data_IF_720600308353
#
_entry.id   IF_720600308353
#
_cell.length_a   1.000
_cell.length_b   1.000
_cell.length_c   1.000
_cell.angle_alpha   90.00
_cell.angle_beta   90.00
_cell.angle_gamma   90.00
#
_symmetry.space_group_name_H-M   'P 1'
#
loop_
_entity.id
_entity.type
_entity.pdbx_description
1 polymer ?
#
# COMPACT_ATOMS: atom_id res chain seq x y z
N UNK A 1 -29.12 4.67 -24.10
CA UNK A 1 -27.46 5.18 -23.75
C UNK A 1 -26.46 4.81 -22.74
N UNK A 2 -26.67 3.87 -22.36
CA UNK A 2 -25.67 3.08 -21.03
C UNK A 2 -24.45 2.86 -21.92
N UNK A 3 -24.56 2.20 -23.06
CA UNK A 3 -23.51 1.18 -23.54
C UNK A 3 -22.55 2.04 -24.21
N UNK A 4 -22.29 3.26 -24.79
CA UNK A 4 -21.51 4.08 -25.21
C UNK A 4 -20.81 4.44 -24.48
N UNK A 5 -20.92 4.98 -23.07
CA UNK A 5 -20.47 5.50 -22.19
C UNK A 5 -19.62 3.76 -21.44
N UNK A 6 -20.09 3.15 -21.17
CA UNK A 6 -19.54 1.71 -21.01
C UNK A 6 -18.84 1.25 -21.30
N UNK A 7 -18.68 1.14 -22.58
CA UNK A 7 -17.66 0.87 -23.34
C UNK A 7 -16.52 1.76 -23.75
N UNK A 8 -16.56 3.40 -23.39
CA UNK A 8 -15.57 4.08 -22.74
C UNK A 8 -15.12 3.90 -22.24
N UNK A 9 -15.64 3.69 -20.65
CA UNK A 9 -15.06 3.44 -19.70
C UNK A 9 -14.22 2.11 -19.61
N UNK A 10 -14.74 1.17 -20.42
CA UNK A 10 -13.66 -0.52 -20.47
C UNK A 10 -12.86 0.28 -20.97
N UNK A 11 -12.78 1.07 -22.30
CA UNK A 11 -11.58 1.49 -22.77
C UNK A 11 -10.63 2.15 -22.21
N UNK A 12 -11.04 2.77 -21.67
CA UNK A 12 -9.96 4.25 -20.05
C UNK A 12 -9.66 3.01 -18.75
N UNK A 13 -10.37 2.02 -18.72
CA UNK A 13 -10.09 1.15 -17.68
C UNK A 13 -8.43 0.28 -17.54
N UNK A 14 -8.87 -0.42 -19.36
CA UNK A 14 -7.73 -0.96 -20.50
C UNK A 14 -6.61 -0.39 -20.36
N UNK A 15 -6.74 0.98 -20.75
CA UNK A 15 -5.60 1.56 -20.81
C UNK A 15 -5.08 2.25 -19.73
N UNK A 16 -5.63 1.72 -18.28
CA UNK A 16 -4.86 2.14 -17.11
C UNK A 16 -3.92 0.96 -16.79
N UNK A 17 -4.77 -0.28 -17.13
CA UNK A 17 -4.18 -1.63 -16.60
C UNK A 17 -2.99 -1.36 -17.61
N UNK A 18 -3.08 -1.17 -18.49
CA UNK A 18 -1.82 -1.69 -19.42
C UNK A 18 -0.77 -0.89 -19.11
N UNK A 19 -0.91 1.06 -18.84
CA UNK A 19 -0.04 1.45 -18.04
C UNK A 19 0.75 0.95 -16.99
N UNK A 20 -0.24 1.07 -16.11
CA UNK A 20 0.31 0.25 -14.38
C UNK A 20 1.15 -1.01 -14.75
N UNK A 21 0.32 -2.34 -15.56
CA UNK A 21 1.51 -2.97 -16.03
C UNK A 21 3.21 -2.68 -16.13
N UNK A 22 2.86 -1.70 -17.52
CA UNK A 22 4.33 -1.28 -17.76
C UNK A 22 4.92 -0.46 -16.85
N UNK A 23 4.67 0.38 -16.37
CA UNK A 23 4.98 1.24 -14.88
C UNK A 23 5.80 -0.22 -14.16
N UNK A 24 5.17 -0.82 -13.10
CA UNK A 24 5.15 -1.84 -12.44
C UNK A 24 6.89 -2.89 -13.17
N UNK A 25 6.45 -3.26 -13.80
CA UNK A 25 7.11 -3.92 -14.96
C UNK A 25 8.67 -3.37 -15.16
N UNK A 26 8.56 -2.22 -15.46
CA UNK A 26 10.02 -1.18 -15.63
C UNK A 26 10.54 -1.12 -14.28
N UNK A 27 9.57 -0.10 -13.13
CA UNK A 27 10.24 -0.35 -11.74
C UNK A 27 11.05 -2.02 -11.09
N UNK A 28 9.99 -2.73 -11.64
CA UNK A 28 10.75 -4.09 -10.79
C UNK A 28 11.90 -4.22 -11.76
N UNK A 29 12.24 -3.94 -12.67
CA UNK A 29 13.47 -4.39 -13.34
C UNK A 29 14.52 -3.56 -13.27
N UNK A 30 14.46 -2.09 -12.48
CA UNK A 30 15.14 -1.29 -12.52
C UNK A 30 15.90 -1.10 -11.09
N UNK A 31 15.01 -1.86 -10.58
CA UNK A 31 15.28 -1.94 -8.67
C UNK A 31 15.26 -3.29 -7.99
N UNK A 32 15.18 -4.35 -8.87
CA UNK A 32 15.12 -6.05 -8.37
C UNK A 32 14.40 -5.91 -7.55
N UNK A 33 13.02 -5.24 -6.97
CA UNK A 33 12.24 -5.28 -6.45
C UNK A 33 10.98 -5.86 -6.72
N UNK A 34 10.53 -7.27 -6.48
CA UNK A 34 8.91 -7.42 -6.61
C UNK A 34 8.42 -7.91 -5.48
N UNK A 35 6.83 -8.01 -6.35
CA UNK A 35 5.72 -8.14 -5.19
C UNK A 35 6.30 -9.28 -4.49
N UNK A 36 6.17 -9.50 -3.25
CA UNK A 36 5.97 -10.11 -1.97
C UNK A 36 4.55 -10.84 -1.67
N UNK A 37 3.79 -9.61 -0.98
CA UNK A 37 2.50 -10.16 -1.13
C UNK A 37 1.53 -8.24 -1.60
N UNK A 38 0.48 -8.85 -1.14
CA UNK A 38 -0.49 -7.93 -2.20
C UNK A 38 -1.76 -8.16 -0.96
N UNK A 39 -2.46 -7.21 -0.81
CA UNK A 39 -3.78 -6.77 0.13
C UNK A 39 -3.75 -7.70 1.84
N UNK A 40 -2.41 -6.82 2.39
CA UNK A 40 -2.27 -8.03 3.85
C UNK A 40 -2.77 -7.19 4.81
N UNK A 41 -3.54 -8.13 5.70
CA UNK A 41 -4.36 -7.35 6.86
C UNK A 41 -3.73 -7.29 7.70
N UNK A 42 -3.22 -6.28 8.68
CA UNK A 42 -2.22 -5.88 10.05
C UNK A 42 -3.74 -5.46 10.96
N UNK A 43 -3.45 -6.51 12.06
CA UNK A 43 -3.94 -6.31 13.58
C UNK A 43 -5.44 -7.66 12.90
N UNK A 44 -6.90 -7.13 14.11
CA UNK A 44 -7.48 -8.54 13.44
C UNK A 44 -9.34 -7.53 12.98
N UNK A 45 -9.48 -7.66 12.09
CA UNK A 45 -10.27 -7.22 10.98
C UNK A 45 -11.32 -8.38 11.26
N UNK A 46 -12.89 -8.09 11.84
CA UNK A 46 -14.09 -9.41 11.08
C UNK A 46 -13.79 -10.59 11.61
N UNK A 47 -12.82 -10.61 12.14
CA UNK A 47 -12.23 -12.02 12.75
C UNK A 47 -11.14 -12.91 12.35
N UNK A 48 -10.45 -12.02 10.51
CA UNK A 48 -9.90 -12.52 10.32
C UNK A 48 -8.46 -11.72 10.67
N UNK A 49 -7.51 -12.55 10.97
CA UNK A 49 -6.17 -12.39 11.60
C UNK A 49 -4.95 -12.00 10.33
N UNK A 50 -4.74 -10.90 10.53
CA UNK A 50 -4.01 -10.60 9.59
C UNK A 50 -2.21 -10.95 10.06
N UNK A 51 -1.04 -10.19 9.53
CA UNK A 51 0.16 -9.56 10.47
C UNK A 51 0.01 -8.97 11.94
N UNK A 52 0.98 -9.33 12.82
CA UNK A 52 0.78 -8.57 13.88
C UNK A 52 0.48 -6.85 13.68
N UNK A 53 -0.60 -6.10 14.61
CA UNK A 53 -0.47 -4.88 13.83
C UNK A 53 -0.22 -4.07 15.37
N UNK A 54 -0.44 -2.49 15.36
CA UNK A 54 0.06 -1.68 16.24
C UNK A 54 -0.61 -1.43 17.28
N UNK A 55 -0.18 -1.62 18.40
CA UNK A 55 -0.50 -1.56 19.79
C UNK A 55 0.12 -0.12 20.69
N UNK A 56 -0.58 0.38 21.07
CA UNK A 56 0.14 1.79 22.00
C UNK A 56 -0.76 1.94 23.14
N UNK A 57 0.21 1.64 24.21
CA UNK A 57 -0.33 2.20 25.43
C UNK A 57 -0.86 3.77 25.79
N UNK A 58 -1.85 3.75 26.68
CA UNK A 58 -2.43 5.14 26.80
C UNK A 58 -2.10 5.41 28.14
N UNK A 59 -2.35 6.47 28.66
CA UNK A 59 -1.65 7.42 29.94
C UNK A 59 -2.41 6.51 30.89
N UNK A 60 -3.70 6.11 30.45
CA UNK A 60 -5.11 5.94 31.68
C UNK A 60 -5.07 4.21 31.91
N UNK A 61 -4.21 3.82 31.26
CA UNK A 61 -4.27 2.15 31.30
C UNK A 61 -4.66 1.55 30.25
N UNK A 62 -5.23 2.37 28.91
CA UNK A 62 -5.76 1.92 27.90
C UNK A 62 -4.78 1.55 27.04
N UNK A 63 -5.57 0.77 25.89
CA UNK A 63 -4.41 0.54 25.09
C UNK A 63 -5.45 0.86 23.51
N UNK A 64 -4.36 1.26 22.72
CA UNK A 64 -4.91 1.57 21.64
C UNK A 64 -4.32 0.76 20.28
N UNK A 65 -5.51 -0.13 19.57
CA UNK A 65 -5.21 -0.90 18.52
C UNK A 65 -5.13 -0.30 17.20
N UNK A 66 -4.42 -0.04 16.33
CA UNK A 66 -4.30 0.00 14.64
C UNK A 66 -4.67 -0.81 14.02
N UNK A 67 -5.24 -1.12 13.67
CA UNK A 67 -5.82 -2.38 12.36
C UNK A 67 -5.56 -1.52 11.06
N UNK A 68 -5.95 -2.12 9.89
CA UNK A 68 -5.82 -1.99 8.92
C UNK A 68 -5.57 -2.76 7.59
N UNK A 69 -5.08 -2.48 5.97
CA UNK A 69 -4.68 -3.35 5.06
C UNK A 69 -3.81 -2.45 4.66
N UNK A 70 -2.38 -3.34 4.17
CA UNK A 70 -1.38 -2.84 3.51
C UNK A 70 -1.39 -3.41 2.09
N UNK A 71 -1.17 -2.61 0.98
CA UNK A 71 -1.81 -2.72 -0.33
C UNK A 71 -0.82 -3.75 -0.83
N UNK A 72 0.57 -3.23 -0.55
CA UNK A 72 1.71 -4.44 -0.92
C UNK A 72 2.43 -4.34 -0.92
N UNK A 73 3.52 -5.39 -0.15
CA UNK A 73 5.10 -5.28 0.20
C UNK A 73 5.60 -6.06 -1.56
N UNK A 74 6.68 -5.45 -1.62
CA UNK A 74 7.53 -5.65 -3.01
C UNK A 74 8.74 -5.99 -1.68
N UNK A 75 9.80 -6.96 -2.21
CA UNK A 75 11.05 -8.05 -1.45
C UNK A 75 12.15 -7.07 -2.95
N UNK A 76 13.32 -7.25 -2.08
CA UNK A 76 14.52 -7.75 -3.00
C UNK A 76 15.65 -8.56 -2.13
N UNK A 77 16.59 -9.29 -2.52
CA UNK A 77 17.67 -10.01 -2.03
C UNK A 77 18.98 -8.83 -2.77
N UNK A 78 19.70 -8.95 -1.93
CA UNK A 78 20.93 -8.33 -2.57
C UNK A 78 22.19 -8.59 -1.57
N UNK A 79 23.05 -9.73 -2.04
CA UNK A 79 24.16 -10.08 -1.30
C UNK A 79 23.36 -11.24 0.23
N UNK A 80 23.53 -10.60 1.28
CA UNK A 80 23.13 -11.14 2.51
C UNK A 80 22.17 -10.24 3.16
N UNK A 81 21.71 -9.15 2.18
CA UNK A 81 20.55 -8.21 2.78
C UNK A 81 19.40 -8.32 2.08
N UNK A 82 18.25 -8.59 3.45
CA UNK A 82 16.84 -8.49 2.30
C UNK A 82 16.03 -6.77 2.57
N UNK A 83 15.75 -6.12 0.90
CA UNK A 83 14.96 -5.05 1.36
C UNK A 83 14.07 -5.74 1.32
N UNK A 84 12.85 -4.55 1.84
CA UNK A 84 11.24 -4.44 2.12
C UNK A 84 10.77 -3.16 1.26
N UNK A 85 9.69 -2.92 0.47
CA UNK A 85 9.09 -1.60 0.53
C UNK A 85 7.44 -2.25 0.49
N UNK A 86 6.97 -1.29 0.82
CA UNK A 86 5.65 -0.60 1.14
C UNK A 86 5.11 -0.05 -0.35
N UNK A 87 4.50 -0.74 -0.64
CA UNK A 87 3.23 0.34 -1.87
C UNK A 87 2.29 0.52 -1.82
N UNK A 88 1.62 1.76 -2.05
CA UNK A 88 0.34 2.08 -1.84
C UNK A 88 -0.45 2.51 -3.32
N UNK A 89 -1.41 2.35 -3.34
CA UNK A 89 -2.09 2.63 -5.05
C UNK A 89 -2.98 3.79 -4.22
N UNK A 90 -2.52 4.79 -4.95
CA UNK A 90 -3.36 6.38 -5.65
C UNK A 90 -3.81 6.22 -6.79
N UNK A 91 -5.05 6.63 -6.89
CA UNK A 91 -5.42 7.82 -7.72
C UNK A 91 -5.61 8.71 -8.10
N UNK A 92 -5.29 9.13 -6.98
CA UNK A 92 -4.65 11.13 -6.83
C UNK A 92 -3.13 11.26 -7.08
N UNK A 93 -2.43 12.24 -8.22
CA UNK A 93 -1.01 12.25 -8.29
C UNK A 93 -0.49 12.93 -6.89
N UNK A 94 -0.67 13.08 -5.66
CA UNK A 94 -0.78 14.02 -4.60
C UNK A 94 1.08 12.94 -4.24
N UNK A 95 2.02 13.60 -4.29
CA UNK A 95 3.03 12.69 -3.30
C UNK A 95 3.20 12.84 -1.95
N UNK A 96 3.90 12.20 -1.22
CA UNK A 96 4.36 11.80 0.19
C UNK A 96 4.53 13.22 0.67
N UNK A 97 3.81 14.07 2.06
CA UNK A 97 4.31 14.80 2.25
C UNK A 97 4.94 14.74 3.52
N UNK A 98 6.13 15.26 3.86
CA UNK A 98 6.71 14.91 5.15
C UNK A 98 5.82 15.88 6.45
N UNK A 99 5.56 16.42 5.72
CA UNK A 99 5.00 17.99 6.98
C UNK A 99 3.83 17.58 7.30
N UNK A 100 3.22 17.14 5.92
CA UNK A 100 1.78 16.67 6.49
C UNK A 100 1.79 15.53 7.28
N UNK A 101 3.10 14.84 7.29
CA UNK A 101 3.29 12.90 8.38
C UNK A 101 3.39 13.70 9.44
N UNK A 102 4.24 14.61 9.58
CA UNK A 102 4.73 15.48 11.29
C UNK A 102 3.61 15.57 11.63
N UNK A 103 2.35 16.30 10.94
CA UNK A 103 1.30 17.08 11.62
C UNK A 103 0.16 16.11 11.68
N UNK A 104 0.72 14.71 11.40
CA UNK A 104 -0.08 13.26 11.55
C UNK A 104 -1.43 13.64 10.42
N UNK A 105 -1.45 14.04 9.40
CA UNK A 105 -2.29 14.18 8.44
C UNK A 105 -2.25 12.92 7.12
N UNK A 106 -0.94 12.55 7.28
CA UNK A 106 -0.02 11.92 6.27
C UNK A 106 0.29 10.22 7.07
N UNK A 107 -0.54 9.42 8.02
CA UNK A 107 0.59 8.79 8.58
C UNK A 107 0.16 7.36 7.59
N UNK A 108 -0.61 6.96 7.12
CA UNK A 108 -0.89 5.56 6.60
C UNK A 108 0.19 4.83 6.18
N UNK A 109 1.46 5.60 5.52
CA UNK A 109 2.70 4.45 4.96
C UNK A 109 3.90 4.87 6.35
N UNK A 110 3.60 6.06 6.84
CA UNK A 110 4.80 5.30 7.93
C UNK A 110 3.95 4.40 9.42
N UNK A 111 2.51 3.92 9.55
CA UNK A 111 2.24 3.09 10.10
C UNK A 111 2.75 1.79 9.15
N UNK A 112 2.65 1.24 8.50
CA UNK A 112 2.95 0.18 7.83
C UNK A 112 4.73 -0.16 7.99
N UNK A 113 5.04 0.51 8.45
CA UNK A 113 6.86 0.78 8.42
C UNK A 113 6.81 0.51 10.17
N UNK A 114 6.29 0.07 10.86
CA UNK A 114 6.60 -0.07 12.17
C UNK A 114 6.40 -1.52 12.70
#
# INVERSE_FOLDING_TARGET
DSSARMNYIRYQLGQTIQKVTWALQKQSKNTGMHPLQTEILFGQIAGAKGITGLELPLSNGGKLHVRGKIDRIDVASEQEDTWLSVVDYKSSGRSFDVTEAYYGMAMQLLTYLD
#
